data_IF_863357315204
#
_entry.id   IF_863357315204
#
_cell.length_a   1.000
_cell.length_b   1.000
_cell.length_c   1.000
_cell.angle_alpha   90.00
_cell.angle_beta   90.00
_cell.angle_gamma   90.00
#
_symmetry.space_group_name_H-M   'P 1'
#
loop_
_entity.id
_entity.type
_entity.pdbx_description
1 polymer ?
#
# COMPACT_ATOMS: atom_id res chain seq x y z
N UNK A 1 -5.39 2.48 -4.15
CA UNK A 1 -6.55 1.71 -3.18
C UNK A 1 -6.23 0.47 -3.56
N UNK A 2 -6.47 -0.27 -4.48
CA UNK A 2 -5.83 -2.07 -4.57
C UNK A 2 -4.44 -2.37 -4.10
N UNK A 3 -3.65 -1.65 -4.63
CA UNK A 3 -1.94 -1.70 -3.95
C UNK A 3 -2.08 -1.49 -2.22
N UNK A 4 -2.87 -0.47 -1.93
CA UNK A 4 -2.28 -0.19 -0.46
C UNK A 4 -3.39 -1.68 0.21
N UNK A 5 -4.54 -1.57 -0.17
CA UNK A 5 -5.00 -3.47 0.27
C UNK A 5 -4.64 -4.61 0.22
N UNK A 6 -3.91 -4.77 -0.85
CA UNK A 6 -2.99 -5.86 -1.27
C UNK A 6 -1.79 -5.85 0.06
N UNK A 7 -1.10 -5.05 0.04
CA UNK A 7 0.23 -4.65 0.74
C UNK A 7 -0.54 -4.85 2.56
N UNK A 8 -1.88 -4.15 2.66
CA UNK A 8 -2.19 -4.46 4.20
C UNK A 8 -2.51 -5.62 4.58
N UNK A 9 -3.29 -6.46 3.44
CA UNK A 9 -3.74 -7.44 3.61
C UNK A 9 -2.79 -8.59 3.99
N UNK A 10 -1.60 -8.78 2.90
CA UNK A 10 -0.42 -9.77 3.06
C UNK A 10 0.49 -9.04 4.85
N UNK A 11 0.75 -7.48 4.70
CA UNK A 11 0.88 -7.39 5.94
C UNK A 11 0.29 -7.60 7.48
N UNK A 12 -0.98 -8.31 7.18
CA UNK A 12 -1.72 -8.42 8.61
C UNK A 12 -1.51 -9.85 8.68
N UNK A 13 -0.71 -10.72 7.92
CA UNK A 13 -0.30 -12.19 8.19
C UNK A 13 1.06 -12.31 8.75
N UNK A 14 1.24 -13.49 9.60
CA UNK A 14 2.28 -13.89 9.85
C UNK A 14 3.07 -14.04 8.66
N UNK A 15 3.01 -14.65 7.74
CA UNK A 15 3.23 -15.29 6.76
C UNK A 15 4.43 -13.75 5.95
N UNK A 16 3.73 -13.31 5.93
CA UNK A 16 3.99 -11.99 4.98
C UNK A 16 4.75 -10.82 5.65
N UNK A 17 5.04 -11.46 6.78
CA UNK A 17 6.07 -10.21 7.80
C UNK A 17 7.37 -10.04 6.57
N UNK A 18 7.64 -11.63 6.45
CA UNK A 18 9.08 -11.88 6.34
C UNK A 18 9.67 -10.95 4.67
N UNK A 19 8.54 -10.54 3.89
CA UNK A 19 8.89 -9.78 2.59
C UNK A 19 8.07 -8.70 2.81
N UNK A 20 7.66 -8.18 4.09
CA UNK A 20 6.62 -6.69 4.10
C UNK A 20 7.30 -5.35 3.61
N UNK A 21 8.82 -5.26 4.00
CA UNK A 21 9.56 -3.79 3.35
C UNK A 21 10.07 -3.94 2.04
N UNK A 22 10.17 -5.20 1.37
CA UNK A 22 10.85 -5.40 0.31
C UNK A 22 9.46 -5.38 -0.75
N UNK A 23 8.01 -5.66 0.00
CA UNK A 23 7.34 -5.65 -0.76
C UNK A 23 6.33 -4.57 -0.92
N UNK A 24 6.86 -3.81 -0.24
CA UNK A 24 6.25 -2.09 -0.23
C UNK A 24 7.02 -1.45 -0.87
N UNK A 25 8.10 -1.58 -0.96
CA UNK A 25 9.56 -0.66 -1.58
C UNK A 25 8.62 -1.54 -3.63
N UNK A 26 8.89 -2.33 -3.59
CA UNK A 26 9.12 -3.11 -4.77
C UNK A 26 7.55 -2.73 -5.73
N UNK A 27 6.15 -2.91 -5.14
CA UNK A 27 5.30 -2.59 -5.38
C UNK A 27 4.99 -1.12 -5.72
N UNK A 28 5.19 0.02 -4.90
CA UNK A 28 5.36 1.22 -4.92
C UNK A 28 6.24 2.17 -6.28
N UNK A 29 7.86 0.96 -6.53
CA UNK A 29 8.31 1.20 -7.36
C UNK A 29 7.55 0.93 -9.22
N UNK A 30 6.66 -0.26 -8.82
CA UNK A 30 5.81 -0.14 -9.91
C UNK A 30 5.31 0.35 -10.15
N UNK A 31 4.37 0.79 -9.21
CA UNK A 31 3.01 1.28 -9.12
C UNK A 31 3.53 2.70 -9.95
N UNK A 32 4.53 3.29 -9.33
CA UNK A 32 5.09 4.60 -10.10
C UNK A 32 5.48 4.37 -11.52
N UNK A 33 6.43 3.73 -11.50
CA UNK A 33 6.95 3.17 -13.30
C UNK A 33 5.58 2.99 -14.37
N UNK A 34 4.24 3.04 -13.53
CA UNK A 34 3.09 2.50 -13.92
C UNK A 34 2.47 3.60 -14.44
N UNK A 35 2.66 4.84 -13.31
CA UNK A 35 2.60 6.37 -13.42
C UNK A 35 1.15 6.78 -12.95
N UNK A 36 0.96 6.03 -12.54
CA UNK A 36 -0.54 6.09 -11.28
C UNK A 36 -0.83 7.21 -10.78
N UNK A 37 0.22 7.69 -10.18
CA UNK A 37 0.08 9.23 -9.27
C UNK A 37 0.10 8.48 -7.81
N UNK A 38 0.33 10.20 -7.25
CA UNK A 38 0.32 10.16 -5.57
C UNK A 38 -1.57 9.95 -5.28
N UNK A 39 -1.88 9.79 -4.00
CA UNK A 39 -2.93 9.89 -3.41
C UNK A 39 -3.19 11.26 -2.43
N UNK A 40 -4.24 11.80 -3.59
CA UNK A 40 -4.55 13.63 -3.04
C UNK A 40 -5.46 13.09 -2.05
N UNK A 41 -6.17 12.06 -1.33
CA UNK A 41 -7.04 12.03 -0.17
C UNK A 41 -8.25 12.40 -0.42
N UNK A 42 -8.70 12.79 -1.49
CA UNK A 42 -10.47 12.80 -1.98
C UNK A 42 -11.10 11.64 -1.77
N UNK A 43 -10.88 10.20 -1.57
CA UNK A 43 -11.73 9.42 -1.61
C UNK A 43 -12.44 8.95 -2.40
N UNK A 44 -12.58 9.85 -3.41
CA UNK A 44 -13.42 9.11 -4.74
C UNK A 44 -12.73 7.65 -4.50
N UNK A 45 -12.01 6.85 -5.21
CA UNK A 45 -11.91 5.53 -5.04
C UNK A 45 -12.29 4.63 -4.15
N UNK A 46 -12.73 4.72 -2.59
CA UNK A 46 -13.25 4.16 -1.76
C UNK A 46 -15.11 3.92 -1.96
N UNK A 47 -15.24 5.20 -2.23
CA UNK A 47 -16.64 5.40 -2.89
C UNK A 47 -16.93 4.86 -3.88
N UNK A 48 -16.47 4.68 -4.36
CA UNK A 48 -16.72 3.82 -6.19
C UNK A 48 -16.80 2.58 -6.07
N UNK A 49 -15.87 1.65 -4.70
CA UNK A 49 -15.81 0.75 -4.93
C UNK A 49 -16.45 -0.51 -4.20
N UNK A 50 -16.68 -1.41 -5.08
CA UNK A 50 -17.74 -2.43 -4.91
C UNK A 50 -17.46 -3.34 -3.93
N UNK A 51 -16.57 -3.51 -3.27
CA UNK A 51 -15.52 -4.15 -2.23
C UNK A 51 -15.31 -3.37 -1.15
N UNK A 52 -16.20 -2.09 -0.64
CA UNK A 52 -16.18 -1.73 0.26
C UNK A 52 -14.55 -1.28 0.98
N UNK A 53 -13.04 -1.33 0.20
CA UNK A 53 -11.91 -1.46 0.58
C UNK A 53 -11.99 0.31 0.91
N UNK A 54 -11.56 0.16 2.67
CA UNK A 54 -11.62 1.56 3.21
C UNK A 54 -10.24 2.66 2.74
N UNK A 55 -10.83 3.45 3.18
CA UNK A 55 -9.26 4.79 2.15
C UNK A 55 -8.39 4.33 3.64
N UNK A 56 -8.10 4.33 4.38
CA UNK A 56 -6.88 3.65 5.69
C UNK A 56 -6.00 2.38 5.21
N UNK A 57 -6.28 1.82 4.27
CA UNK A 57 -5.36 0.98 3.16
C UNK A 57 -4.30 2.05 2.53
N UNK A 58 -4.58 3.44 2.64
CA UNK A 58 -3.63 4.40 2.24
C UNK A 58 -2.55 4.65 3.08
N UNK A 59 -3.31 4.46 4.76
CA UNK A 59 -2.08 5.34 5.37
C UNK A 59 -1.52 3.72 6.20
N UNK A 60 -2.39 2.52 6.20
CA UNK A 60 -1.28 1.69 6.14
C UNK A 60 -0.24 1.06 5.10
N UNK A 61 -0.04 1.66 3.95
CA UNK A 61 0.78 1.76 3.11
C UNK A 61 2.26 2.42 3.15
N UNK A 62 1.28 3.45 3.53
CA UNK A 62 2.43 4.81 4.30
C UNK A 62 3.11 4.75 4.80
N UNK A 63 2.42 4.21 6.13
CA UNK A 63 3.26 3.43 6.95
C UNK A 63 4.19 2.35 7.04
N UNK A 64 4.28 1.51 5.94
CA UNK A 64 4.93 0.23 5.90
C UNK A 64 6.25 1.06 5.16
N UNK A 65 5.65 2.04 3.95
CA UNK A 65 6.72 1.97 2.59
C UNK A 65 7.80 3.28 4.04
N UNK A 66 7.26 3.95 4.97
CA UNK A 66 8.47 4.81 5.82
C UNK A 66 8.71 4.27 6.96
N UNK A 67 8.22 2.55 6.97
CA UNK A 67 9.15 1.56 8.18
C UNK A 67 10.43 1.25 7.00
N UNK A 68 9.34 0.43 6.45
CA UNK A 68 10.93 0.11 4.95
C UNK A 68 12.13 0.83 4.99
N UNK A 69 11.93 2.51 4.58
CA UNK A 69 12.81 3.10 4.50
C UNK A 69 13.74 3.79 5.26
N UNK A 70 13.20 3.45 6.56
CA UNK A 70 14.17 3.33 7.71
C UNK A 70 14.93 2.05 8.11
N UNK A 71 14.89 0.69 7.77
CA UNK A 71 15.15 -0.15 7.84
C UNK A 71 16.29 -0.27 6.34
N UNK A 72 16.36 0.81 5.67
CA UNK A 72 17.57 0.71 4.38
C UNK A 72 16.93 -0.18 3.11
N UNK A 73 15.31 -0.30 3.02
CA UNK A 73 15.30 -0.54 2.12
C UNK A 73 14.96 0.47 1.09
#
# INVERSE_FOLDING_TARGET
>A
LFLGAKITHLGELPQGQAERDTRVVDMVAQHDAEGFGGCTNIGQCTAACPKEIPLDVISQLNKDLRTALKHGH
#
